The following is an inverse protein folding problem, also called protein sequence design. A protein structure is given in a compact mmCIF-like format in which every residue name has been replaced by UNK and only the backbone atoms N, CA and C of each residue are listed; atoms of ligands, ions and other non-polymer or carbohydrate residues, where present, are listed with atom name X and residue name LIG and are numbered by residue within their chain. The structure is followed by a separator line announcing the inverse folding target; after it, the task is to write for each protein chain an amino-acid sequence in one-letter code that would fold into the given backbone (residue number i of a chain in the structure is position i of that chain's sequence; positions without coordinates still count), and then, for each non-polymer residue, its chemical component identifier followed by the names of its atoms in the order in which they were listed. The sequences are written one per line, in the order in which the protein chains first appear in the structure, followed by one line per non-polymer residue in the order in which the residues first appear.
data_IF_179290701039
#
_entry.id   IF_179290701039
#
_cell.length_a   1.000
_cell.length_b   1.000
_cell.length_c   1.000
_cell.angle_alpha   90.00
_cell.angle_beta   90.00
_cell.angle_gamma   90.00
#
_symmetry.space_group_name_H-M   'P 1'
#
loop_
_entity.id
_entity.type
_entity.pdbx_description
1 polymer ?
#
# COMPACT_ATOMS: atom_id res chain seq x y z
N UNK A 1 2.89 -5.72 -15.69
CA UNK A 1 2.03 -4.50 -15.60
C UNK A 1 0.81 -4.77 -14.79
N UNK A 2 0.34 -4.05 -13.74
CA UNK A 2 -0.85 -4.19 -13.12
C UNK A 2 -2.11 -3.88 -13.84
N UNK A 3 -3.01 -4.82 -14.70
CA UNK A 3 -4.06 -4.74 -15.56
C UNK A 3 -4.77 -3.29 -15.46
N UNK A 4 -4.60 -2.40 -14.26
CA UNK A 4 -5.62 -1.35 -14.07
C UNK A 4 -5.01 -0.30 -13.36
N UNK A 5 -3.67 -0.70 -13.34
CA UNK A 5 -3.15 0.39 -12.82
C UNK A 5 -3.43 1.08 -11.25
N UNK A 6 -4.37 0.96 -10.30
CA UNK A 6 -4.74 0.89 -9.18
C UNK A 6 -3.72 0.23 -7.78
N UNK A 7 -3.07 1.22 -7.37
CA UNK A 7 -2.94 0.71 -5.73
C UNK A 7 -3.99 0.79 -4.66
N UNK A 8 -4.04 -0.13 -3.80
CA UNK A 8 -4.86 0.02 -3.22
C UNK A 8 -4.28 0.62 -1.41
N UNK A 9 -3.31 0.26 -1.50
CA UNK A 9 -2.72 0.96 -0.04
C UNK A 9 -3.07 0.39 0.92
N UNK A 10 -4.21 0.01 1.81
CA UNK A 10 -4.74 -0.57 2.63
C UNK A 10 -5.21 -1.97 2.31
N UNK A 11 -4.20 -3.08 1.88
CA UNK A 11 -4.45 -4.85 1.99
C UNK A 11 -4.40 -5.01 3.49
N UNK A 12 -5.74 -5.49 4.25
CA UNK A 12 -5.39 -6.56 5.05
C UNK A 12 -7.01 -7.26 4.93
N UNK A 13 -6.85 -8.23 6.12
CA UNK A 13 -7.63 -9.63 6.13
C UNK A 13 -8.94 -9.17 5.65
N UNK A 14 -9.41 -7.68 7.08
CA UNK A 14 -11.01 -7.37 7.05
C UNK A 14 -11.33 -6.93 5.68
N UNK A 15 -10.38 -6.45 4.90
CA UNK A 15 -10.42 -6.33 3.37
C UNK A 15 -10.82 -7.24 2.26
N UNK A 16 -10.57 -8.28 2.16
CA UNK A 16 -10.13 -9.24 1.67
C UNK A 16 -11.61 -10.52 2.12
N UNK A 17 -12.34 -9.97 0.65
CA UNK A 17 -14.05 -10.74 0.84
C UNK A 17 -13.31 -11.74 -0.22
N UNK A 18 -14.78 -13.30 0.74
CA UNK A 18 -14.34 -14.31 0.03
C UNK A 18 -16.12 -14.56 -0.13
N UNK A 19 -16.09 -14.59 -1.76
CA UNK A 19 -17.71 -14.80 -2.02
C UNK A 19 -17.72 -15.90 -2.69
N UNK A 20 -18.63 -16.81 -2.49
CA UNK A 20 -18.62 -18.09 -2.60
C UNK A 20 -19.74 -18.18 -3.67
N UNK A 21 -19.45 -18.72 -4.86
CA UNK A 21 -20.51 -18.91 -5.96
C UNK A 21 -21.80 -19.90 -5.65
N UNK A 22 -22.81 -20.17 -7.29
CA UNK A 22 -23.51 -21.16 -6.82
C UNK A 22 -23.12 -22.62 -6.81
N UNK A 23 -22.04 -22.59 -7.30
CA UNK A 23 -21.09 -24.08 -7.88
C UNK A 23 -20.37 -24.36 -6.48
N UNK A 24 -20.37 -23.45 -5.06
CA UNK A 24 -19.46 -23.68 -4.71
C UNK A 24 -17.89 -23.34 -4.29
N UNK A 25 -17.67 -22.61 -5.24
CA UNK A 25 -16.38 -22.16 -5.71
C UNK A 25 -16.07 -20.78 -4.88
N UNK A 26 -14.86 -20.95 -4.35
CA UNK A 26 -14.24 -19.55 -3.37
C UNK A 26 -13.82 -18.70 -4.02
N UNK A 27 -14.38 -17.25 -4.56
CA UNK A 27 -13.82 -16.20 -4.95
C UNK A 27 -13.41 -15.35 -3.86
N UNK A 28 -11.83 -15.24 -4.06
CA UNK A 28 -11.34 -13.85 -3.33
C UNK A 28 -11.94 -12.29 -3.62
N UNK A 29 -12.15 -11.41 -3.54
CA UNK A 29 -12.05 -10.09 -3.06
C UNK A 29 -11.66 -9.22 -2.57
N UNK A 30 -10.84 -8.16 -3.15
CA UNK A 30 -10.64 -7.00 -2.76
C UNK A 30 -11.90 -6.30 -2.52
N UNK A 31 -12.29 -5.43 -1.28
CA UNK A 31 -13.18 -4.68 -0.06
C UNK A 31 -12.33 -3.39 -0.26
N UNK A 32 -13.33 -2.06 0.23
CA UNK A 32 -12.52 -1.22 0.17
C UNK A 32 -11.47 0.19 0.19
N UNK A 33 -11.78 0.51 -1.00
CA UNK A 33 -10.78 1.29 -2.02
C UNK A 33 -10.76 2.52 -1.32
N UNK A 34 -11.42 3.22 -0.34
CA UNK A 34 -11.32 4.40 0.42
C UNK A 34 -9.71 5.40 0.21
N UNK A 35 -8.60 4.35 0.15
CA UNK A 35 -7.57 5.04 -0.05
C UNK A 35 -6.68 4.38 -0.98
N UNK A 36 -7.46 3.63 -2.29
CA UNK A 36 -7.08 3.58 -3.76
C UNK A 36 -6.37 4.95 -4.21
N UNK A 37 -5.17 4.51 -5.12
CA UNK A 37 -4.76 5.60 -6.05
C UNK A 37 -4.32 4.96 -7.26
N UNK A 38 -4.86 5.66 -8.43
CA UNK A 38 -4.35 5.29 -9.69
C UNK A 38 -3.15 5.55 -9.99
N UNK A 39 -2.35 4.95 -10.78
CA UNK A 39 -0.48 5.27 -10.99
C UNK A 39 -0.67 6.63 -11.69
N UNK A 40 -1.20 7.02 -12.20
CA UNK A 40 -1.16 8.41 -12.33
C UNK A 40 -1.60 9.84 -11.48
N UNK A 41 -1.66 9.42 -10.28
CA UNK A 41 -2.11 9.89 -8.87
C UNK A 41 -0.35 11.17 -8.74
N UNK A 42 -1.24 12.39 -7.95
CA UNK A 42 -0.14 13.38 -7.85
C UNK A 42 1.20 12.61 -6.82
N UNK A 43 2.68 13.07 -7.33
CA UNK A 43 3.53 12.67 -6.21
C UNK A 43 3.12 12.88 -4.84
N UNK A 44 2.54 13.80 -4.45
CA UNK A 44 2.15 14.26 -2.81
C UNK A 44 0.83 13.08 -2.35
N UNK A 45 -0.11 12.72 -3.46
CA UNK A 45 -0.76 11.65 -2.88
C UNK A 45 0.11 10.31 -2.56
N UNK A 46 0.31 10.21 -3.50
CA UNK A 46 1.40 8.66 -3.40
C UNK A 46 2.58 8.70 -2.41
N UNK A 47 2.99 10.00 -1.96
CA UNK A 47 3.90 9.84 -0.45
C UNK A 47 2.73 9.91 0.87
N UNK A 48 2.18 10.34 0.56
CA UNK A 48 0.77 10.51 1.50
C UNK A 48 0.58 8.73 2.18
N UNK A 49 1.03 9.29 3.64
CA UNK A 49 0.63 7.89 4.42
C UNK A 49 -0.96 7.76 4.74
N UNK A 50 -1.12 6.76 4.15
CA UNK A 50 -2.98 5.80 4.67
C UNK A 50 -2.62 4.38 4.91
N UNK A 51 -3.46 3.69 5.60
CA UNK A 51 -3.98 2.59 5.96
C UNK A 51 -3.70 2.58 7.24
N UNK A 52 -3.50 0.72 7.35
CA UNK A 52 -3.64 0.40 8.96
C UNK A 52 -2.28 0.00 9.43
N UNK A 53 -1.89 0.59 10.54
CA UNK A 53 -0.10 0.44 11.11
C UNK A 53 -0.21 -0.96 10.98
N UNK A 54 -0.83 -1.99 11.71
CA UNK A 54 -0.18 -3.31 11.95
C UNK A 54 -0.36 -4.11 10.81
N UNK A 55 -0.68 -3.73 9.24
CA UNK A 55 -0.72 -4.34 8.32
C UNK A 55 0.28 -3.85 7.00
N UNK A 56 1.35 -2.77 8.01
CA UNK A 56 2.25 -2.23 7.24
C UNK A 56 3.77 -3.10 6.61
N UNK A 57 4.19 -3.30 5.63
CA UNK A 57 5.27 -3.76 5.25
C UNK A 57 6.11 -3.07 6.05
N UNK A 58 7.46 -3.72 6.51
CA UNK A 58 8.73 -3.55 6.98
C UNK A 58 9.46 -2.38 6.45
N UNK A 59 9.39 -2.22 5.19
CA UNK A 59 10.53 -1.24 4.63
C UNK A 59 9.36 0.43 4.45
N UNK A 60 8.01 0.01 4.75
CA UNK A 60 6.94 1.45 4.85
C UNK A 60 7.13 1.91 6.52
N UNK A 61 7.04 0.58 7.26
CA UNK A 61 7.51 0.97 8.73
C UNK A 61 8.89 1.65 9.27
N UNK A 62 9.65 1.43 8.69
CA UNK A 62 10.96 2.00 8.86
C UNK A 62 11.17 3.40 8.04
N UNK A 63 10.47 3.50 7.19
CA UNK A 63 10.05 4.84 6.88
C UNK A 63 9.54 6.03 7.22
N UNK A 64 8.61 5.19 8.21
CA UNK A 64 7.70 6.29 9.32
C UNK A 64 8.81 6.71 10.65
N UNK A 65 9.41 5.82 10.94
CA UNK A 65 10.36 5.94 12.22
C UNK A 65 11.38 6.98 11.73
N UNK A 66 11.55 7.27 10.33
CA UNK A 66 12.41 7.89 9.78
C UNK A 66 11.68 9.59 9.45
N UNK A 67 10.52 9.43 9.25
CA UNK A 67 9.97 10.85 9.36
C UNK A 67 9.36 11.11 10.77
N UNK A 68 8.89 10.50 12.24
CA UNK A 68 9.24 10.80 13.34
C UNK A 68 10.03 11.31 13.57
N UNK A 69 11.87 11.36 13.53
CA UNK A 69 12.84 11.55 13.56
C UNK A 69 13.04 13.10 13.04
N UNK A 70 12.19 13.50 12.13
CA UNK A 70 12.05 14.65 11.50
C UNK A 70 12.97 14.87 10.47
N UNK A 71 13.01 13.45 9.37
CA UNK A 71 13.86 13.66 7.94
C UNK A 71 13.32 13.94 7.10
N UNK A 72 13.51 14.47 6.09
CA UNK A 72 12.88 15.27 5.22
C UNK A 72 12.82 14.31 3.99
N UNK A 73 11.72 14.55 3.20
CA UNK A 73 10.61 13.58 1.92
C UNK A 73 11.74 12.95 1.14
N UNK A 74 12.79 13.93 1.18
CA UNK A 74 13.64 13.53 0.10
C UNK A 74 14.44 12.30 0.52
N UNK A 75 14.57 12.62 2.28
CA UNK A 75 15.77 11.06 2.65
C UNK A 75 14.69 9.89 2.48
N UNK A 76 13.33 10.21 2.29
CA UNK A 76 12.54 8.66 2.37
C UNK A 76 12.78 8.33 1.58
N UNK A 77 12.17 8.78 0.35
CA UNK A 77 12.48 8.69 -0.98
C UNK A 77 13.51 7.76 -1.29
N UNK A 78 14.59 8.36 -1.19
CA UNK A 78 16.28 7.80 -1.28
C UNK A 78 16.21 6.16 -0.46
N UNK A 79 15.51 6.45 0.88
CA UNK A 79 15.68 5.15 1.64
C UNK A 79 14.75 4.03 1.32
N UNK A 80 13.75 4.25 0.71
CA UNK A 80 12.95 3.37 -0.06
C UNK A 80 12.93 3.17 -0.87
N UNK A 81 13.74 3.98 -2.14
CA UNK A 81 14.27 3.12 -2.99
C UNK A 81 15.09 2.16 -2.62
N UNK A 82 16.48 2.69 -1.89
CA UNK A 82 17.48 1.72 -1.70
C UNK A 82 17.31 0.37 -1.19
N UNK A 83 16.07 0.38 -0.20
CA UNK A 83 15.26 -0.77 0.21
C UNK A 83 14.72 -2.03 -0.24
N UNK A 84 14.30 -1.05 -1.58
CA UNK A 84 13.47 -1.70 -3.06
C UNK A 84 14.90 -2.51 -3.87
N UNK A 85 16.05 -1.92 -4.13
CA UNK A 85 16.65 -2.21 -5.12
C UNK A 85 17.54 -3.47 -4.44
N UNK A 86 17.31 -3.76 -3.03
CA UNK A 86 18.00 -5.07 -2.28
C UNK A 86 17.12 -6.58 -2.69
N UNK A 87 16.53 -6.41 -3.20
CA UNK A 87 15.49 -7.59 -3.21
C UNK A 87 15.81 -8.04 -4.99
#
# INVERSE_FOLDING_TARGET
MDAKNIKHRDLKPDNLVIKIDESGEKHLKIADFGYAITSDAKADDAVKFVGTPTYIPPEIFEAYSLLNEGKSSVQLVKKIKSLRDRR
#
